data_IF_179927591127
#
_entry.id   IF_179927591127
#
_cell.length_a   1.000
_cell.length_b   1.000
_cell.length_c   1.000
_cell.angle_alpha   90.00
_cell.angle_beta   90.00
_cell.angle_gamma   90.00
#
_symmetry.space_group_name_H-M   'P 1'
#
loop_
_entity.id
_entity.type
_entity.pdbx_description
1 polymer ?
#
# COMPACT_ATOMS: atom_id res chain seq x y z
N UNK A 1 -17.71 -1.82 15.75
CA UNK A 1 -16.64 -2.07 14.90
C UNK A 1 -16.88 -2.19 13.41
N UNK A 2 -16.62 -1.28 12.54
CA UNK A 2 -16.98 -1.79 10.88
C UNK A 2 -15.91 -2.99 10.54
N UNK A 3 -16.34 -3.99 10.07
CA UNK A 3 -15.60 -5.29 9.99
C UNK A 3 -14.81 -4.39 8.12
N UNK A 4 -13.36 -4.85 8.05
CA UNK A 4 -13.20 -4.47 6.69
C UNK A 4 -13.82 -5.81 5.83
N UNK A 5 -14.47 -5.89 4.87
CA UNK A 5 -14.99 -7.00 3.93
C UNK A 5 -14.06 -6.89 2.54
N UNK A 6 -13.58 -8.56 1.87
CA UNK A 6 -13.39 -8.67 0.88
C UNK A 6 -13.86 -7.41 -0.85
N UNK A 7 -15.31 -7.67 -0.31
CA UNK A 7 -15.67 -6.53 -1.52
C UNK A 7 -15.38 -5.32 -1.52
N UNK A 8 -15.80 -4.42 -0.30
CA UNK A 8 -15.02 -2.90 -0.41
C UNK A 8 -13.73 -2.94 -0.88
N UNK A 9 -12.19 -3.83 -0.39
CA UNK A 9 -10.99 -3.90 -0.67
C UNK A 9 -11.23 -3.95 -2.64
N UNK A 10 -11.95 -4.92 -3.01
CA UNK A 10 -11.87 -4.90 -4.37
C UNK A 10 -12.86 -3.84 -4.94
N UNK A 11 -13.85 -3.41 -5.26
CA UNK A 11 -14.04 -1.74 -5.15
C UNK A 11 -13.30 -1.09 -4.89
N UNK A 12 -12.65 -0.83 -4.22
CA UNK A 12 -11.48 0.21 -4.44
C UNK A 12 -10.02 -0.15 -5.43
N UNK A 13 -10.01 -1.28 -4.99
CA UNK A 13 -8.87 -2.20 -5.97
C UNK A 13 -8.94 -2.01 -7.43
N UNK A 14 -10.54 -1.90 -8.04
CA UNK A 14 -10.89 -2.00 -9.09
C UNK A 14 -11.20 -0.37 -9.72
N UNK A 15 -11.38 0.31 -8.75
CA UNK A 15 -11.73 1.81 -8.87
C UNK A 15 -9.98 2.50 -9.24
N UNK A 16 -9.46 1.38 -9.20
CA UNK A 16 -7.49 2.66 -9.26
C UNK A 16 -6.94 1.82 -10.60
N UNK A 17 -7.49 0.51 -10.71
CA UNK A 17 -6.47 -0.37 -11.43
C UNK A 17 -7.72 -1.17 -12.58
N UNK A 18 -6.99 -1.28 -13.63
CA UNK A 18 -7.75 -1.62 -14.70
C UNK A 18 -7.76 -2.62 -15.11
N UNK A 19 -8.96 -3.46 -15.26
CA UNK A 19 -9.06 -5.22 -15.19
C UNK A 19 -9.07 -5.87 -16.53
N UNK A 20 -8.24 -6.59 -16.68
CA UNK A 20 -7.48 -7.50 -17.89
C UNK A 20 -6.40 -6.52 -18.78
N UNK A 21 -6.01 -5.97 -18.33
CA UNK A 21 -4.92 -4.67 -19.06
C UNK A 21 -3.52 -5.00 -18.53
N UNK A 22 -2.69 -5.13 -19.36
CA UNK A 22 -1.17 -5.35 -18.98
C UNK A 22 -0.65 -4.23 -18.77
N UNK A 23 0.40 -4.02 -17.60
CA UNK A 23 0.96 -3.08 -17.95
C UNK A 23 2.78 -2.81 -18.20
N UNK A 24 3.50 -4.67 -17.87
CA UNK A 24 4.58 -4.66 -18.03
C UNK A 24 5.09 -4.69 -19.08
N UNK A 25 4.34 -5.24 -19.90
CA UNK A 25 4.92 -5.29 -21.45
C UNK A 25 4.76 -4.72 -22.41
N UNK A 26 5.92 -4.01 -22.82
CA UNK A 26 5.80 -2.55 -23.16
C UNK A 26 6.04 -3.01 -25.00
N UNK A 27 6.24 -3.97 -25.51
CA UNK A 27 6.19 -4.79 -26.24
C UNK A 27 4.47 -5.36 -26.77
N UNK A 28 3.74 -5.55 -25.68
CA UNK A 28 2.31 -6.27 -25.53
C UNK A 28 1.12 -4.93 -25.78
N UNK A 29 0.91 -4.73 -27.25
CA UNK A 29 0.05 -3.03 -27.30
C UNK A 29 -1.63 -4.92 -26.56
N UNK A 30 -2.52 -3.86 -26.22
CA UNK A 30 -3.25 -5.14 -25.71
C UNK A 30 -4.37 -5.20 -27.20
N UNK A 31 -5.14 -6.29 -27.20
CA UNK A 31 -5.52 -6.44 -28.43
C UNK A 31 -6.70 -4.88 -29.13
N UNK A 32 -7.18 -4.78 -27.67
CA UNK A 32 -8.18 -3.52 -27.74
C UNK A 32 -7.19 -1.97 -28.35
N UNK A 33 -5.61 -2.00 -28.67
CA UNK A 33 -4.61 -1.10 -28.11
C UNK A 33 -4.80 -0.20 -27.28
N UNK A 34 -5.41 -0.09 -25.68
CA UNK A 34 -5.39 0.34 -24.55
C UNK A 34 -4.34 0.05 -24.13
N UNK A 35 -3.28 1.31 -23.66
CA UNK A 35 -2.60 1.18 -22.65
C UNK A 35 -2.79 1.12 -21.68
N UNK A 36 -2.30 0.54 -20.44
CA UNK A 36 -2.30 0.94 -19.04
C UNK A 36 -2.51 2.29 -18.25
N UNK A 37 -1.26 2.81 -18.98
CA UNK A 37 -1.56 4.04 -18.60
C UNK A 37 -2.39 5.25 -18.93
N UNK A 38 -2.94 4.59 -20.04
CA UNK A 38 -4.41 5.28 -21.03
C UNK A 38 -5.57 5.17 -19.99
N UNK A 39 -5.33 4.60 -19.58
CA UNK A 39 -7.09 3.97 -18.32
C UNK A 39 -7.46 5.07 -17.78
N UNK A 40 -8.74 5.62 -17.65
CA UNK A 40 -9.20 6.33 -16.45
C UNK A 40 -8.80 5.58 -14.94
N UNK A 41 -8.51 4.25 -14.62
CA UNK A 41 -8.12 4.09 -13.27
C UNK A 41 -7.35 4.27 -12.95
N UNK A 42 -5.82 4.05 -14.15
CA UNK A 42 -4.51 4.77 -13.89
C UNK A 42 -4.70 6.47 -13.37
N UNK A 43 -5.59 7.11 -14.44
CA UNK A 43 -5.36 8.70 -14.07
C UNK A 43 -6.26 8.88 -12.98
N UNK A 44 -6.60 7.94 -11.96
CA UNK A 44 -7.35 7.98 -10.51
C UNK A 44 -6.34 7.81 -9.42
N UNK A 45 -5.30 6.77 -10.02
CA UNK A 45 -4.32 6.30 -9.11
C UNK A 45 -3.23 7.39 -9.14
N UNK A 46 -2.71 8.35 -10.14
CA UNK A 46 -1.74 9.17 -10.54
C UNK A 46 -2.41 10.55 -9.69
N UNK A 47 -4.03 11.19 -9.51
CA UNK A 47 -4.81 11.46 -8.83
C UNK A 47 -4.95 11.19 -7.53
N UNK A 48 -4.87 10.37 -7.06
CA UNK A 48 -4.28 9.93 -5.20
C UNK A 48 -2.72 9.95 -4.95
N UNK A 49 -2.16 9.53 -5.86
CA UNK A 49 -0.54 9.98 -5.69
C UNK A 49 -0.15 11.78 -5.62
N UNK A 50 -0.77 12.35 -6.51
CA UNK A 50 -1.05 13.79 -6.26
C UNK A 50 -1.36 14.33 -4.85
N UNK A 51 -2.75 14.36 -4.93
CA UNK A 51 -2.78 14.11 -3.45
C UNK A 51 -2.14 13.52 -2.30
N UNK A 52 -1.62 12.84 -2.39
CA UNK A 52 -0.59 12.20 -1.31
C UNK A 52 0.85 13.14 -1.04
N UNK A 53 0.93 13.78 -2.13
CA UNK A 53 2.45 14.52 -2.12
C UNK A 53 1.55 16.06 -1.44
N UNK A 54 0.50 16.18 -2.07
CA UNK A 54 0.12 17.88 -0.82
C UNK A 54 -0.39 17.55 0.63
N UNK A 55 -0.62 16.35 0.80
CA UNK A 55 -1.17 16.09 2.31
C UNK A 55 0.07 15.44 2.95
N UNK A 56 1.51 15.45 2.22
CA UNK A 56 2.64 14.65 2.90
C UNK A 56 2.93 15.02 4.46
N UNK A 57 2.55 16.29 4.48
CA UNK A 57 3.17 17.06 5.94
C UNK A 57 2.51 16.52 6.89
N UNK A 58 0.94 15.62 7.12
CA UNK A 58 0.55 14.98 8.32
C UNK A 58 0.85 13.79 8.22
N UNK A 59 1.71 13.10 7.36
CA UNK A 59 2.22 12.22 7.42
C UNK A 59 3.69 12.29 7.88
N UNK A 60 4.28 13.37 7.50
CA UNK A 60 5.88 13.81 7.96
C UNK A 60 5.64 13.82 9.90
N UNK A 61 4.35 14.72 9.96
CA UNK A 61 4.07 14.96 11.47
C UNK A 61 4.11 13.70 12.14
N UNK A 62 3.28 12.85 11.81
CA UNK A 62 3.29 11.45 12.60
C UNK A 62 4.28 10.65 12.51
N UNK A 63 5.21 10.58 11.39
CA UNK A 63 6.81 9.41 11.14
C UNK A 63 7.85 10.80 12.01
N UNK A 64 7.28 11.62 12.56
CA UNK A 64 8.35 12.55 13.41
C UNK A 64 8.23 12.11 15.14
N UNK A 65 6.86 12.33 15.40
CA UNK A 65 6.76 11.70 16.59
C UNK A 65 6.97 10.13 16.33
N UNK A 66 6.83 9.24 16.16
CA UNK A 66 7.08 7.55 16.35
C UNK A 66 8.82 7.95 15.73
N UNK A 67 9.45 8.25 15.17
CA UNK A 67 10.70 8.90 14.76
C UNK A 67 11.76 9.04 16.27
N UNK A 68 10.97 10.19 17.45
CA UNK A 68 11.30 10.07 18.64
C UNK A 68 11.45 9.46 19.30
N UNK A 69 10.76 7.86 18.80
CA UNK A 69 10.73 6.70 19.95
C UNK A 69 11.57 5.30 19.58
N UNK A 70 11.63 5.28 18.09
CA UNK A 70 12.12 4.48 17.35
C UNK A 70 13.07 4.73 16.24
N UNK A 71 13.56 3.95 16.20
CA UNK A 71 14.66 3.93 14.79
C UNK A 71 14.04 3.77 13.78
N UNK A 72 13.46 5.05 13.00
CA UNK A 72 12.06 4.56 11.88
C UNK A 72 13.02 5.21 10.95
N UNK A 73 12.68 4.66 9.50
CA UNK A 73 12.89 4.86 8.31
C UNK A 73 11.64 5.38 7.28
N UNK A 74 11.73 6.32 7.26
CA UNK A 74 10.60 6.94 6.31
C UNK A 74 10.97 6.42 4.38
N UNK A 75 9.90 5.62 4.13
CA UNK A 75 9.96 5.35 1.95
C UNK A 75 9.29 5.47 1.64
N UNK A 76 8.77 7.10 2.15
CA UNK A 76 7.61 7.36 0.90
C UNK A 76 8.44 8.40 0.04
N UNK A 77 9.95 8.25 -0.38
CA UNK A 77 10.96 9.16 -1.26
C UNK A 77 10.10 8.37 -2.47
N UNK A 78 9.93 7.50 -3.18
CA UNK A 78 9.79 7.56 -4.29
C UNK A 78 8.43 7.86 -5.08
N UNK A 79 7.33 8.14 -3.74
CA UNK A 79 6.17 8.99 -3.81
C UNK A 79 6.44 10.47 -4.15
N UNK A 80 7.36 11.13 -3.15
CA UNK A 80 7.54 12.27 -3.15
C UNK A 80 8.48 12.98 -4.75
N UNK A 81 9.16 12.09 -5.22
CA UNK A 81 9.71 12.06 -6.13
C UNK A 81 9.08 12.07 -7.69
N UNK A 82 8.09 12.19 -6.95
CA UNK A 82 6.99 12.28 -8.67
C UNK A 82 6.20 10.42 -8.90
N UNK A 83 6.35 9.54 -8.32
CA UNK A 83 5.90 8.27 -8.60
C UNK A 83 4.62 8.33 -7.97
N UNK A 84 3.92 6.74 -8.84
CA UNK A 84 2.66 6.61 -8.56
C UNK A 84 2.49 5.52 -7.13
N UNK A 85 3.32 5.42 -6.55
CA UNK A 85 3.07 4.90 -5.13
C UNK A 85 1.65 4.77 -4.72
N UNK A 86 1.04 4.03 -4.06
CA UNK A 86 -0.44 4.10 -4.12
C UNK A 86 -0.24 4.45 -2.27
N UNK A 87 0.55 4.65 -1.53
CA UNK A 87 0.53 4.53 -0.27
C UNK A 87 1.89 5.27 0.60
N UNK A 88 1.82 6.05 1.82
CA UNK A 88 2.51 6.37 2.27
C UNK A 88 3.82 5.01 3.34
N UNK A 89 4.70 4.73 3.04
CA UNK A 89 4.91 3.79 3.54
C UNK A 89 6.51 4.16 4.63
N UNK A 90 6.72 3.46 5.60
CA UNK A 90 7.41 3.25 6.83
C UNK A 90 8.18 2.16 7.42
N UNK A 91 9.48 1.84 7.81
CA UNK A 91 10.07 0.95 8.23
C UNK A 91 10.49 1.10 10.23
N UNK A 92 10.27 0.67 10.97
CA UNK A 92 11.33 0.32 12.11
C UNK A 92 12.44 -0.50 12.32
N UNK A 93 13.24 -0.63 12.76
CA UNK A 93 13.97 -1.75 13.20
C UNK A 93 14.02 -2.03 14.52
N UNK A 94 13.47 -3.08 15.15
CA UNK A 94 12.81 -3.62 15.78
C UNK A 94 14.17 -4.50 16.74
N UNK A 95 15.08 -5.04 15.70
CA UNK A 95 16.36 -5.25 15.95
C UNK A 95 17.14 -5.25 14.67
N UNK A 96 18.57 -5.30 14.45
CA UNK A 96 19.45 -5.41 13.76
C UNK A 96 18.79 -6.33 12.19
N UNK A 97 18.21 -7.68 12.73
CA UNK A 97 17.37 -8.40 11.78
C UNK A 97 16.32 -8.16 11.61
N UNK A 98 15.64 -7.67 12.19
CA UNK A 98 13.60 -8.09 12.23
C UNK A 98 13.87 -6.32 12.33
N UNK A 99 12.63 -5.89 10.59
CA UNK A 99 11.39 -4.97 10.78
C UNK A 99 10.18 -5.12 10.84
N UNK A 100 9.90 -3.73 11.21
CA UNK A 100 8.57 -3.97 10.61
C UNK A 100 7.96 -2.53 9.94
N UNK A 101 7.41 -3.04 8.61
CA UNK A 101 6.99 -2.16 8.13
C UNK A 101 5.36 -1.39 7.92
N UNK A 102 5.02 -0.05 8.14
CA UNK A 102 3.79 -0.18 7.70
C UNK A 102 3.47 0.80 7.10
N UNK A 103 2.24 0.48 6.36
CA UNK A 103 1.73 1.75 5.39
C UNK A 103 0.37 2.19 5.58
N UNK A 104 0.42 3.68 5.08
CA UNK A 104 -1.44 4.41 5.19
C UNK A 104 -1.80 4.37 3.99
N UNK A 105 -2.67 3.78 3.13
CA UNK A 105 -2.88 3.95 1.71
C UNK A 105 -3.70 5.18 1.41
N UNK A 106 -3.30 5.71 0.82
CA UNK A 106 -3.90 7.01 -0.51
C UNK A 106 -5.17 6.66 -1.38
N UNK A 107 -5.42 5.30 -1.98
CA UNK A 107 -6.82 5.06 -2.64
C UNK A 107 -7.46 4.81 -1.39
N UNK A 108 -7.72 4.31 -0.16
CA UNK A 108 -9.30 4.28 0.84
C UNK A 108 -8.55 4.74 2.09
N UNK A 109 -9.67 4.89 3.17
CA UNK A 109 -9.19 4.45 5.02
C UNK A 109 -8.74 3.35 5.16
N UNK A 110 -7.55 3.29 4.45
CA UNK A 110 -7.19 1.42 4.87
C UNK A 110 -5.45 1.58 5.11
N UNK A 111 -5.19 0.77 6.22
CA UNK A 111 -3.47 0.43 6.78
C UNK A 111 -3.43 -0.01 6.77
N UNK A 112 -1.87 -0.57 6.76
CA UNK A 112 -1.54 -2.41 6.80
C UNK A 112 -0.27 -2.16 7.65
N UNK A 113 0.08 -2.63 8.58
CA UNK A 113 1.38 -3.14 9.26
C UNK A 113 1.77 -4.54 9.46
N UNK A 114 3.35 -4.99 8.73
CA UNK A 114 3.39 -6.05 8.51
C UNK A 114 4.87 -6.74 9.04
N UNK A 115 4.56 -7.68 9.81
CA UNK A 115 5.75 -7.94 10.58
C UNK A 115 6.16 -9.71 10.19
N UNK A 116 6.95 -9.85 9.72
CA UNK A 116 7.11 -11.63 9.46
C UNK A 116 7.63 -12.03 10.35
N UNK A 117 6.94 -12.90 10.63
CA UNK A 117 7.33 -13.99 12.23
C UNK A 117 6.67 -13.42 13.48
N UNK A 118 6.67 -12.52 13.61
CA UNK A 118 6.28 -11.88 15.00
C UNK A 118 4.35 -11.51 14.98
N UNK A 119 3.84 -11.97 16.24
CA UNK A 119 2.42 -11.64 15.96
C UNK A 119 2.19 -10.34 16.27
N UNK A 120 0.70 -10.23 15.67
CA UNK A 120 -0.12 -9.48 15.59
C UNK A 120 0.00 -8.47 16.55
N UNK A 121 0.11 -9.20 17.77
CA UNK A 121 0.04 -8.75 19.50
C UNK A 121 0.74 -8.08 19.94
N UNK A 122 2.11 -7.65 18.88
CA UNK A 122 3.27 -6.96 19.43
C UNK A 122 3.46 -5.24 19.74
N UNK A 123 3.61 -5.06 20.69
CA UNK A 123 2.98 -4.27 21.13
C UNK A 123 3.61 -3.11 20.62
N UNK A 124 4.70 -2.33 19.66
CA UNK A 124 5.20 -1.83 18.84
C UNK A 124 4.20 -1.38 17.79
N UNK A 125 3.81 -2.31 17.23
CA UNK A 125 2.33 -2.96 16.07
C UNK A 125 0.84 -2.08 16.50
N UNK A 126 0.95 -2.27 17.47
CA UNK A 126 -0.66 -1.78 18.73
C UNK A 126 0.02 -0.34 18.65
N UNK A 127 0.57 0.16 19.22
CA UNK A 127 1.44 1.73 19.47
C UNK A 127 1.37 2.26 17.76
N UNK A 128 1.66 1.83 16.98
CA UNK A 128 1.53 2.75 15.70
C UNK A 128 0.11 2.42 15.12
N UNK A 129 -0.86 1.43 15.18
CA UNK A 129 -1.53 0.95 14.89
C UNK A 129 -2.84 2.51 15.62
N UNK A 130 -1.91 2.49 16.73
CA UNK A 130 -3.19 3.68 17.60
C UNK A 130 -2.67 5.02 17.18
N UNK A 131 -1.52 5.06 16.60
CA UNK A 131 -0.80 6.61 16.22
C UNK A 131 -1.25 6.88 14.54
N UNK A 132 -1.52 5.60 13.91
CA UNK A 132 -2.43 6.12 12.45
C UNK A 132 -4.14 6.17 12.62
N UNK A 133 -4.50 5.70 13.53
CA UNK A 133 -6.05 6.11 14.24
C UNK A 133 -6.28 7.35 14.29
N UNK A 134 -4.93 7.59 15.22
CA UNK A 134 -5.24 8.99 16.28
C UNK A 134 -4.98 10.12 14.53
N UNK A 135 -4.15 9.73 13.61
CA UNK A 135 -3.69 10.96 12.67
C UNK A 135 -4.62 10.66 11.47
N UNK A 136 -5.15 9.70 11.19
CA UNK A 136 -6.18 9.38 9.89
C UNK A 136 -7.68 8.66 10.70
N UNK A 137 -8.08 9.84 11.08
CA UNK A 137 -9.68 8.96 11.89
C UNK A 137 -10.08 8.19 10.99
N UNK A 138 -11.14 7.18 10.98
CA UNK A 138 -11.80 6.19 10.52
C UNK A 138 -10.68 5.26 9.47
N UNK A 139 -9.48 5.47 9.40
CA UNK A 139 -8.70 4.18 8.95
C UNK A 139 -8.80 2.77 9.59
N UNK A 140 -8.88 1.70 8.97
CA UNK A 140 -9.19 0.58 9.56
C UNK A 140 -7.61 -0.28 9.13
N UNK A 141 -7.22 -1.05 9.80
CA UNK A 141 -6.48 -2.07 9.52
C UNK A 141 -6.98 -3.01 8.27
N UNK A 142 -6.22 -3.43 7.83
CA UNK A 142 -6.41 -4.57 6.47
C UNK A 142 -6.33 -5.98 7.20
N UNK A 143 -7.20 -7.28 7.19
CA UNK A 143 -6.15 -8.01 8.01
C UNK A 143 -5.47 -9.09 6.58
N UNK A 144 -4.56 -9.52 7.62
CA UNK A 144 -3.53 -10.66 6.69
C UNK A 144 -4.41 -11.46 5.82
N UNK A 145 -5.14 -12.26 5.93
CA UNK A 145 -5.46 -13.07 5.00
C UNK A 145 -6.55 -12.57 3.73
N UNK A 146 -6.89 -11.53 3.97
CA UNK A 146 -7.78 -10.33 3.13
C UNK A 146 -6.83 -9.77 2.13
N UNK A 147 -5.50 -9.41 2.72
CA UNK A 147 -4.47 -8.40 2.41
C UNK A 147 -3.69 -9.26 1.24
N UNK A 148 -3.86 -10.86 1.21
CA UNK A 148 -2.67 -11.74 0.56
C UNK A 148 -3.71 -12.40 -0.32
N UNK A 149 -5.00 -12.20 -0.40
CA UNK A 149 -5.37 -12.67 -1.49
C UNK A 149 -5.37 -12.15 -3.31
N UNK A 150 -5.16 -12.85 -3.86
CA UNK A 150 -4.90 -12.64 -5.10
C UNK A 150 -6.23 -11.77 -6.08
N UNK A 151 -5.76 -10.97 -6.61
CA UNK A 151 -6.47 -9.99 -7.56
C UNK A 151 -6.04 -10.66 -8.71
N UNK A 152 -6.87 -11.93 -9.66
CA UNK A 152 -6.46 -12.56 -10.53
C UNK A 152 -6.27 -11.63 -11.80
N UNK A 153 -7.34 -10.45 -11.89
CA UNK A 153 -7.62 -9.37 -13.37
C UNK A 153 -6.47 -8.09 -13.27
N UNK A 154 -5.78 -7.96 -12.12
CA UNK A 154 -4.96 -6.89 -12.06
C UNK A 154 -3.49 -6.94 -12.03
N UNK A 155 -2.60 -6.30 -13.02
CA UNK A 155 -1.52 -5.92 -13.86
C UNK A 155 -1.16 -4.55 -12.71
N UNK A 156 -0.05 -4.37 -12.37
CA UNK A 156 0.66 -3.62 -11.53
C UNK A 156 1.93 -3.11 -11.87
N UNK A 157 2.79 -2.24 -12.44
CA UNK A 157 3.91 -2.12 -12.53
C UNK A 157 5.01 -3.23 -12.59
N UNK A 158 5.78 -3.84 -12.02
CA UNK A 158 6.31 -4.62 -12.35
C UNK A 158 5.94 -6.24 -12.01
N UNK A 159 4.31 -6.34 -11.39
CA UNK A 159 3.65 -7.31 -10.90
C UNK A 159 3.24 -7.86 -12.24
N UNK A 160 3.08 -8.58 -12.62
CA UNK A 160 2.37 -9.71 -13.49
C UNK A 160 0.90 -9.81 -13.11
N UNK A 161 -0.33 -10.00 -14.10
CA UNK A 161 -1.64 -10.37 -14.43
C UNK A 161 -1.46 -11.72 -13.22
N UNK A 162 -2.39 -11.92 -12.21
CA UNK A 162 -2.37 -13.25 -11.75
C UNK A 162 -1.79 -13.40 -9.98
N UNK A 163 -0.62 -12.41 -10.31
CA UNK A 163 0.44 -12.19 -8.97
C UNK A 163 -0.03 -11.41 -7.97
N UNK A 164 -0.67 -10.29 -8.67
CA UNK A 164 -1.07 -9.13 -8.02
C UNK A 164 -1.95 -9.21 -6.83
N UNK A 165 -1.49 -8.83 -4.97
CA UNK A 165 -2.59 -8.97 -3.82
C UNK A 165 -3.08 -7.79 -3.77
N UNK A 166 -4.21 -7.91 -2.94
CA UNK A 166 -5.11 -6.52 -2.95
C UNK A 166 -3.60 -5.51 -1.38
N UNK A 167 -3.03 -5.97 -0.82
CA UNK A 167 -2.19 -5.45 -0.38
C UNK A 167 -1.06 -4.82 -0.80
N UNK A 168 -0.66 -5.58 -2.03
CA UNK A 168 0.24 -5.00 -3.36
C UNK A 168 -0.24 -3.50 -3.93
N UNK A 169 -2.12 -3.93 -4.05
CA UNK A 169 -2.48 -2.91 -5.17
C UNK A 169 -2.77 -1.70 -4.07
N UNK A 170 -2.77 -1.96 -2.61
CA UNK A 170 -3.22 -0.68 -1.80
C UNK A 170 -2.10 0.07 -1.03
N UNK A 171 -1.21 -0.86 -1.19
CA UNK A 171 0.15 0.04 -0.49
C UNK A 171 1.01 -0.04 -0.97
N UNK A 172 2.00 -1.38 -1.28
CA UNK A 172 3.39 -1.20 -2.13
C UNK A 172 3.44 -2.82 -2.70
N UNK A 173 4.15 -2.60 -3.66
CA UNK A 173 4.60 -3.76 -4.82
C UNK A 173 5.79 -4.56 -3.82
N UNK A 174 6.53 -4.00 -2.86
CA UNK A 174 7.70 -4.19 -1.96
C UNK A 174 6.94 -5.22 -1.05
N UNK A 175 6.45 -5.25 -0.64
CA UNK A 175 4.82 -5.73 0.25
C UNK A 175 5.48 -7.85 0.30
N UNK A 176 5.85 -7.88 -1.12
CA UNK A 176 6.00 -9.59 -1.25
C UNK A 176 7.70 -9.77 -1.24
N UNK A 177 8.60 -8.41 -0.95
CA UNK A 177 10.12 -9.15 -1.21
C UNK A 177 10.37 -9.75 0.81
N UNK A 178 9.47 -10.17 1.71
CA UNK A 178 9.34 -10.48 2.62
C UNK A 178 8.76 -11.81 3.02
N UNK A 179 9.26 -12.96 2.18
CA UNK A 179 9.24 -13.51 2.40
C UNK A 179 9.80 -15.09 1.40
N UNK A 180 11.05 -15.58 1.03
CA UNK A 180 11.29 -16.81 0.75
C UNK A 180 11.68 -17.68 1.97
N UNK A 181 10.34 -18.04 2.48
CA UNK A 181 10.18 -19.66 3.20
C UNK A 181 9.44 -19.85 3.60
#
# INVERSE_FOLDING_TARGET
>A
MMVTTRSELLDVVYHFYPRGVRCTERSNVPPNGSFYDDTEEHRRLVEAANRGRAEYPTWKAMIRRLGDRYGLQNESLHLLAGGGDPAYSARIWLTDETALSFHVSLLGPYYGIHLPGIPEEEPVAREIAREIEATYPGYRPIPAELGNEVVPDVAMDTVLMGEATIYMCLFSVVWTWVDPE
#
